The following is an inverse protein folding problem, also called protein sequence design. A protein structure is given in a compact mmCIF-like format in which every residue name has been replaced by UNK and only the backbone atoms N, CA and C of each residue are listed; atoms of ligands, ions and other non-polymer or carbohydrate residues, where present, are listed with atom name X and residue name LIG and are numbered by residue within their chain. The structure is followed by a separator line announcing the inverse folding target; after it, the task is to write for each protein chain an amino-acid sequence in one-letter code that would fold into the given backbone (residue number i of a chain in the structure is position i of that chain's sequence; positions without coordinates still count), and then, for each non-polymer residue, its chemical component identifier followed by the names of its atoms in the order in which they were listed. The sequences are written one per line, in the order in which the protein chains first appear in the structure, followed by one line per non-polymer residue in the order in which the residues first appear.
data_IF_419506622058
#
_entry.id   IF_419506622058
#
_cell.length_a   1.000
_cell.length_b   1.000
_cell.length_c   1.000
_cell.angle_alpha   90.00
_cell.angle_beta   90.00
_cell.angle_gamma   90.00
#
_symmetry.space_group_name_H-M   'P 1'
#
loop_
_entity.id
_entity.type
_entity.pdbx_description
1 polymer ?
#
# COMPACT_ATOMS: atom_id res chain seq x y z
N UNK A 1 23.94 14.27 8.55
CA UNK A 1 24.41 13.23 9.66
C UNK A 1 23.10 12.52 10.24
N UNK A 2 22.89 11.40 9.59
CA UNK A 2 21.68 10.03 9.65
C UNK A 2 20.80 10.48 11.51
N UNK A 3 20.87 11.46 11.74
CA UNK A 3 20.45 10.88 13.21
C UNK A 3 19.22 9.97 13.26
N UNK A 4 19.94 8.58 13.90
CA UNK A 4 19.16 7.86 14.72
C UNK A 4 17.70 7.75 14.69
N UNK A 5 17.44 7.19 13.50
CA UNK A 5 15.60 7.22 13.01
C UNK A 5 14.84 5.89 13.67
N UNK A 6 14.39 6.20 14.75
CA UNK A 6 13.72 5.33 15.45
C UNK A 6 13.13 3.89 14.95
N UNK A 7 13.95 2.89 15.25
CA UNK A 7 12.99 1.54 14.31
C UNK A 7 12.19 1.78 14.61
N UNK A 8 11.24 1.89 15.78
CA UNK A 8 9.66 1.88 15.52
C UNK A 8 9.12 3.17 14.70
N UNK A 9 9.49 4.18 14.09
CA UNK A 9 9.12 5.61 14.00
C UNK A 9 9.21 5.02 12.13
N UNK A 10 10.44 4.38 11.93
CA UNK A 10 10.72 3.81 10.23
C UNK A 10 9.68 2.52 9.94
N UNK A 11 9.39 1.43 10.99
CA UNK A 11 8.62 0.42 10.75
C UNK A 11 7.15 0.97 10.83
N UNK A 12 6.87 2.13 11.76
CA UNK A 12 5.38 2.26 11.96
C UNK A 12 4.98 3.42 10.12
N UNK A 13 6.00 4.26 10.37
CA UNK A 13 6.44 4.55 8.44
C UNK A 13 5.98 3.95 7.20
N UNK A 14 6.49 2.94 7.77
CA UNK A 14 6.76 1.71 6.44
C UNK A 14 5.16 1.22 6.70
N UNK A 15 4.47 1.08 7.64
CA UNK A 15 3.40 -0.09 8.38
C UNK A 15 2.20 1.07 7.05
N UNK A 16 2.55 1.92 8.18
CA UNK A 16 1.11 3.26 7.27
C UNK A 16 1.81 3.42 5.99
N UNK A 17 2.46 4.00 5.30
CA UNK A 17 2.72 4.22 4.18
C UNK A 17 2.21 3.58 3.21
N UNK A 18 2.83 2.41 3.16
CA UNK A 18 2.34 1.26 2.32
C UNK A 18 0.93 0.90 2.04
N UNK A 19 0.11 0.74 3.41
CA UNK A 19 -1.31 0.32 3.73
C UNK A 19 -2.09 1.49 3.68
N UNK A 20 -1.90 2.55 3.85
CA UNK A 20 -2.73 4.22 4.09
C UNK A 20 -3.61 4.01 2.86
N UNK A 21 -3.00 3.77 1.44
CA UNK A 21 -3.38 5.08 0.53
C UNK A 21 -3.95 3.62 -0.63
N UNK A 22 -4.66 2.39 0.12
CA UNK A 22 -5.37 1.78 -1.05
C UNK A 22 -6.80 2.17 -1.63
N UNK A 23 -7.08 2.79 -2.74
CA UNK A 23 -8.52 2.61 -3.28
C UNK A 23 -8.74 0.67 -3.28
N UNK A 24 -10.14 0.72 -2.68
CA UNK A 24 -10.82 -0.42 -2.47
C UNK A 24 -11.09 -0.65 -4.30
N UNK A 25 -10.31 -1.28 -4.79
CA UNK A 25 -10.88 -1.33 -6.52
C UNK A 25 -12.46 -2.18 -6.33
N UNK A 26 -13.26 -1.83 -7.37
CA UNK A 26 -14.70 -2.37 -7.16
C UNK A 26 -14.76 -3.93 -7.50
N UNK A 27 -13.97 -4.24 -7.62
CA UNK A 27 -13.38 -5.31 -8.58
C UNK A 27 -12.06 -6.25 -8.95
N UNK A 28 -11.47 -7.24 -8.94
CA UNK A 28 -10.79 -8.10 -9.54
C UNK A 28 -11.48 -9.10 -10.88
N UNK A 29 -11.22 -8.94 -11.99
CA UNK A 29 -11.54 -9.33 -12.98
C UNK A 29 -11.25 -11.04 -12.81
N UNK A 30 -11.95 -11.64 -13.15
CA UNK A 30 -11.54 -13.48 -13.46
C UNK A 30 -10.15 -12.98 -14.43
N UNK A 31 -9.02 -14.39 -13.75
CA UNK A 31 -7.83 -14.32 -14.41
C UNK A 31 -8.04 -14.75 -16.11
N UNK A 32 -7.53 -13.79 -16.80
CA UNK A 32 -7.81 -13.62 -18.19
C UNK A 32 -6.70 -14.26 -19.51
N UNK A 33 -5.61 -14.64 -18.43
CA UNK A 33 -4.55 -15.49 -18.86
C UNK A 33 -4.15 -16.31 -18.02
N UNK A 34 -3.75 -17.60 -17.97
CA UNK A 34 -3.16 -18.41 -16.86
C UNK A 34 -2.06 -19.36 -17.31
N UNK A 35 -0.87 -19.42 -17.00
CA UNK A 35 0.29 -19.72 -17.57
C UNK A 35 1.11 -20.61 -16.68
N UNK A 36 1.17 -21.63 -16.50
CA UNK A 36 2.03 -22.98 -15.43
C UNK A 36 3.23 -23.66 -15.70
N UNK A 37 4.18 -23.68 -15.28
CA UNK A 37 5.20 -24.97 -15.61
C UNK A 37 4.44 -26.12 -15.71
N UNK A 38 5.05 -27.43 -16.17
CA UNK A 38 4.91 -28.63 -16.37
C UNK A 38 4.38 -29.01 -14.83
N UNK A 39 3.35 -30.23 -14.80
CA UNK A 39 3.48 -30.42 -13.15
C UNK A 39 1.67 -29.61 -12.80
N UNK A 40 1.62 -28.84 -13.34
CA UNK A 40 -0.29 -27.98 -12.97
C UNK A 40 -0.81 -27.46 -13.42
N UNK A 41 -2.14 -27.72 -13.65
CA UNK A 41 -2.71 -27.17 -14.60
C UNK A 41 -3.34 -26.08 -14.38
N UNK A 42 -3.50 -25.49 -15.37
CA UNK A 42 -3.48 -23.88 -15.62
C UNK A 42 -4.98 -23.69 -15.24
N UNK A 43 -6.37 -24.65 -15.63
CA UNK A 43 -7.63 -24.12 -14.58
C UNK A 43 -7.54 -24.57 -13.55
N UNK A 44 -7.05 -25.56 -12.87
CA UNK A 44 -6.85 -25.52 -11.24
C UNK A 44 -6.67 -24.30 -10.65
N UNK A 45 -5.04 -23.76 -10.98
CA UNK A 45 -4.66 -22.56 -10.87
C UNK A 45 -5.97 -21.41 -10.89
N UNK A 46 -6.46 -21.32 -12.54
CA UNK A 46 -7.61 -19.93 -12.50
C UNK A 46 -8.66 -20.43 -11.66
N UNK A 47 -9.05 -21.78 -11.07
CA UNK A 47 -10.52 -21.68 -10.20
C UNK A 47 -10.08 -21.50 -8.34
N UNK A 48 -8.48 -21.73 -8.26
CA UNK A 48 -8.00 -20.85 -6.74
C UNK A 48 -8.55 -19.61 -7.12
N UNK A 49 -7.18 -18.64 -8.07
CA UNK A 49 -7.75 -17.62 -7.96
C UNK A 49 -8.73 -16.93 -8.55
N UNK A 50 -10.16 -17.39 -9.18
CA UNK A 50 -11.18 -16.97 -9.06
C UNK A 50 -12.20 -17.27 -7.80
N UNK A 51 -11.88 -17.92 -7.22
CA UNK A 51 -12.78 -17.98 -5.58
C UNK A 51 -11.87 -16.66 -5.23
N UNK A 52 -10.51 -16.45 -4.44
CA UNK A 52 -10.20 -15.52 -3.96
C UNK A 52 -9.48 -14.25 -4.30
N UNK A 53 -9.52 -14.40 -5.74
CA UNK A 53 -8.64 -12.88 -6.20
C UNK A 53 -9.93 -11.45 -5.44
N UNK A 54 -11.24 -11.16 -5.19
CA UNK A 54 -11.33 -10.43 -4.62
C UNK A 54 -10.76 -9.95 -3.30
N UNK A 55 -10.15 -10.48 -2.40
CA UNK A 55 -9.39 -9.71 -1.54
C UNK A 55 -7.94 -9.24 -2.07
N UNK A 56 -7.67 -9.55 -3.05
CA UNK A 56 -6.64 -8.24 -3.53
C UNK A 56 -7.57 -6.76 -4.32
N UNK A 57 -8.59 -6.96 -4.24
CA UNK A 57 -9.24 -5.65 -4.43
C UNK A 57 -9.14 -4.28 -3.47
N UNK A 58 -8.48 -4.93 -2.58
CA UNK A 58 -8.18 -4.08 -1.05
C UNK A 58 -6.34 -3.55 -1.04
N UNK A 59 -5.58 -3.68 -2.33
CA UNK A 59 -4.28 -3.30 -2.39
C UNK A 59 -4.25 -2.57 -3.73
N UNK A 60 -5.25 -2.41 -4.59
CA UNK A 60 -5.23 -1.23 -5.19
C UNK A 60 -4.65 -0.09 -4.70
N UNK A 61 -3.97 1.06 -5.33
CA UNK A 61 -3.69 1.90 -4.58
C UNK A 61 -3.98 3.11 -5.51
N UNK A 62 -4.12 4.49 -5.24
CA UNK A 62 -4.60 5.73 -5.89
C UNK A 62 -2.95 6.53 -6.03
N UNK A 63 -1.72 5.76 -5.67
CA UNK A 63 -0.17 6.94 -5.96
C UNK A 63 0.20 5.42 -5.94
N UNK A 64 1.19 6.16 -7.20
CA UNK A 64 2.78 5.17 -7.45
C UNK A 64 3.60 5.43 -7.37
N UNK A 65 4.60 4.53 -7.01
CA UNK A 65 6.17 5.41 -6.83
C UNK A 65 6.95 5.38 -8.48
N UNK A 66 7.57 6.28 -8.58
CA UNK A 66 8.39 5.80 -9.67
C UNK A 66 9.75 6.76 -9.33
N UNK A 67 10.85 6.29 -10.31
CA UNK A 67 12.34 7.26 -10.19
C UNK A 67 11.79 8.43 -10.13
N UNK A 68 12.45 9.63 -9.39
CA UNK A 68 12.31 10.78 -9.37
C UNK A 68 13.10 11.37 -10.62
N UNK A 69 12.26 12.32 -11.47
CA UNK A 69 13.01 12.99 -12.80
C UNK A 69 13.75 13.97 -12.27
N UNK A 70 13.65 14.66 -11.20
CA UNK A 70 14.93 15.82 -10.13
C UNK A 70 15.27 14.85 -9.07
N UNK A 71 16.45 15.01 -8.84
CA UNK A 71 17.09 14.50 -8.31
C UNK A 71 17.62 15.13 -6.59
N UNK A 72 17.21 16.66 -6.81
CA UNK A 72 16.67 17.20 -5.67
C UNK A 72 16.08 16.99 -4.45
N UNK A 73 14.82 16.53 -5.61
CA UNK A 73 13.49 15.78 -4.74
C UNK A 73 13.14 14.50 -3.92
N UNK A 74 14.70 14.04 -3.89
CA UNK A 74 14.66 12.41 -3.70
C UNK A 74 14.85 11.67 -4.67
N UNK A 75 15.08 10.28 -4.45
CA UNK A 75 15.46 9.13 -5.31
C UNK A 75 14.12 8.73 -6.18
N UNK A 76 13.26 9.18 -5.38
CA UNK A 76 11.36 8.49 -5.43
C UNK A 76 10.56 10.03 -5.76
N UNK A 77 9.76 9.67 -6.69
CA UNK A 77 8.16 10.59 -6.69
C UNK A 77 7.14 9.51 -6.49
N UNK A 78 6.08 10.15 -6.02
CA UNK A 78 4.85 10.13 -5.57
C UNK A 78 3.64 10.42 -6.93
N UNK A 79 3.11 9.82 -7.61
CA UNK A 79 2.69 10.27 -8.61
C UNK A 79 0.87 9.84 -8.69
N UNK A 80 0.20 10.65 -8.49
CA UNK A 80 -1.18 10.12 -8.05
C UNK A 80 -1.96 9.73 -9.25
N UNK A 81 -3.03 8.94 -8.89
CA UNK A 81 -3.78 8.61 -10.38
C UNK A 81 -4.37 9.78 -10.78
N UNK A 82 -4.08 9.62 -12.10
CA UNK A 82 -4.64 10.78 -13.15
C UNK A 82 -5.48 10.16 -14.07
N UNK A 83 -6.34 10.50 -15.07
CA UNK A 83 -7.06 9.85 -16.33
C UNK A 83 -6.50 9.40 -17.25
N UNK A 84 -5.05 9.35 -17.22
CA UNK A 84 -4.07 8.76 -18.64
C UNK A 84 -4.77 7.49 -19.24
N UNK A 85 -5.01 7.55 -20.47
CA UNK A 85 -5.54 5.96 -21.05
C UNK A 85 -5.06 4.93 -21.24
N UNK A 86 -3.58 5.03 -20.30
CA UNK A 86 -2.89 3.67 -19.95
C UNK A 86 -2.50 3.92 -18.51
N UNK A 87 -3.57 4.25 -17.95
CA UNK A 87 -3.04 3.73 -16.56
C UNK A 87 -3.67 1.78 -16.03
N UNK A 88 -3.00 1.90 -16.78
CA UNK A 88 -3.75 -0.02 -17.30
C UNK A 88 -3.56 -0.74 -15.86
N UNK A 89 -4.97 -1.25 -15.27
CA UNK A 89 -5.24 -1.73 -14.02
C UNK A 89 -4.63 -3.30 -14.38
N UNK A 90 -4.05 -3.40 -15.26
CA UNK A 90 -3.51 -5.08 -15.44
C UNK A 90 -2.55 -5.45 -14.42
N UNK A 91 -2.73 -6.40 -13.69
CA UNK A 91 -1.90 -7.35 -12.27
C UNK A 91 -1.21 -8.42 -13.24
N UNK A 92 -0.22 -8.53 -13.61
CA UNK A 92 0.75 -10.00 -13.80
C UNK A 92 1.52 -10.35 -11.72
N UNK A 93 1.07 -11.35 -12.02
CA UNK A 93 1.31 -12.35 -10.98
C UNK A 93 1.81 -13.43 -11.03
N UNK A 94 3.29 -13.28 -10.30
CA UNK A 94 4.39 -14.17 -10.72
C UNK A 94 4.53 -14.91 -9.90
N UNK A 95 4.41 -16.48 -9.55
CA UNK A 95 4.78 -17.09 -8.14
C UNK A 95 5.40 -18.46 -8.21
N UNK A 96 6.35 -18.81 -7.03
CA UNK A 96 6.44 -20.43 -7.40
C UNK A 96 5.76 -21.23 -6.21
N UNK A 97 5.71 -22.49 -6.70
CA UNK A 97 4.39 -23.30 -5.79
C UNK A 97 5.40 -24.37 -5.30
N UNK A 98 5.34 -25.24 -4.38
CA UNK A 98 5.39 -26.49 -3.16
C UNK A 98 4.54 -27.74 -4.03
N UNK A 99 5.24 -28.49 -3.63
CA UNK A 99 4.52 -29.58 -4.64
C UNK A 99 2.98 -29.81 -3.25
N UNK A 100 3.13 -29.37 -1.93
CA UNK A 100 1.83 -29.30 -1.44
C UNK A 100 0.92 -28.59 -1.63
N UNK A 101 1.10 -27.39 -3.22
CA UNK A 101 0.28 -26.22 -3.24
C UNK A 101 0.58 -25.08 -2.48
N UNK A 102 1.63 -24.89 -2.11
CA UNK A 102 1.74 -23.98 -1.08
C UNK A 102 2.61 -22.48 -1.97
N UNK A 103 2.18 -21.39 -1.89
CA UNK A 103 3.32 -20.24 -2.15
C UNK A 103 4.79 -20.04 -1.41
N UNK A 104 5.96 -20.26 -2.51
CA UNK A 104 6.74 -20.07 -2.18
C UNK A 104 7.68 -18.72 -1.92
N UNK A 105 7.62 -18.24 -0.73
CA UNK A 105 8.79 -16.99 -0.53
C UNK A 105 10.49 -17.04 -0.93
N UNK A 106 11.17 -16.43 -2.53
CA UNK A 106 12.64 -16.86 -1.79
C UNK A 106 13.23 -15.80 -0.73
N UNK A 107 15.20 -16.58 -0.80
CA UNK A 107 16.33 -15.56 -0.23
C UNK A 107 16.57 -15.75 -1.66
N UNK A 108 16.88 -15.95 -2.99
CA UNK A 108 17.59 -15.87 -3.76
C UNK A 108 17.44 -14.73 -4.77
N UNK A 109 18.20 -14.58 -5.68
CA UNK A 109 18.08 -12.91 -6.80
C UNK A 109 17.31 -12.82 -7.93
N UNK A 110 16.58 -14.24 -8.20
CA UNK A 110 16.30 -14.70 -9.25
C UNK A 110 14.40 -15.50 -9.12
N UNK A 111 13.65 -14.41 -9.00
CA UNK A 111 12.33 -13.88 -9.72
C UNK A 111 11.82 -15.63 -9.30
N UNK A 112 11.56 -15.58 -7.95
CA UNK A 112 10.04 -16.65 -7.60
C UNK A 112 8.65 -15.89 -7.95
N UNK A 113 8.69 -14.57 -7.09
CA UNK A 113 7.63 -13.71 -6.81
C UNK A 113 7.45 -12.04 -7.78
N UNK A 114 6.35 -12.53 -8.48
CA UNK A 114 6.91 -10.41 -9.43
C UNK A 114 5.59 -10.06 -9.49
N UNK A 115 4.47 -8.97 -8.79
CA UNK A 115 3.56 -8.51 -8.74
C UNK A 115 3.93 -6.96 -9.60
N UNK A 116 3.11 -6.70 -10.85
CA UNK A 116 3.36 -6.23 -11.77
C UNK A 116 1.60 -5.20 -11.96
N UNK A 117 1.48 -3.78 -11.56
CA UNK A 117 0.29 -3.18 -11.97
C UNK A 117 0.93 -1.70 -12.11
N UNK A 118 0.69 -0.81 -11.76
CA UNK A 118 1.20 0.88 -11.55
C UNK A 118 0.47 1.15 -10.37
N UNK A 119 -0.39 0.89 -9.90
CA UNK A 119 -1.51 1.40 -8.72
C UNK A 119 -1.52 0.23 -8.37
N UNK A 120 -0.78 -0.58 -7.85
CA UNK A 120 -0.82 -1.88 -6.71
C UNK A 120 -0.04 -1.80 -5.40
N UNK A 121 -0.26 -2.32 -4.79
CA UNK A 121 0.54 -2.34 -3.17
C UNK A 121 1.14 -3.96 -3.49
N UNK A 122 2.01 -4.04 -3.78
CA UNK A 122 3.25 -5.22 -4.16
C UNK A 122 3.01 -6.16 -2.94
N UNK A 123 3.50 -5.64 -1.78
CA UNK A 123 3.45 -6.07 -0.21
C UNK A 123 1.87 -6.56 0.51
N UNK A 124 1.17 -6.09 0.30
CA UNK A 124 -0.16 -6.37 0.34
C UNK A 124 -0.92 -7.87 -0.61
N UNK A 125 -0.51 -7.59 -2.20
CA UNK A 125 -1.11 -8.65 -3.18
C UNK A 125 -0.04 -9.97 -2.38
N UNK A 126 1.04 -9.82 -1.75
CA UNK A 126 2.18 -10.85 -1.67
C UNK A 126 1.49 -11.95 -0.49
N UNK A 127 1.57 -10.73 0.77
CA UNK A 127 0.75 -11.00 2.13
C UNK A 127 -0.82 -12.27 1.69
N UNK A 128 -1.56 -11.85 0.57
CA UNK A 128 -2.68 -12.44 0.33
C UNK A 128 -2.56 -13.88 -0.37
N UNK A 129 -1.40 -13.86 -1.08
CA UNK A 129 -1.46 -14.88 -2.12
C UNK A 129 -0.80 -15.91 -0.91
N UNK A 130 -0.19 -15.68 0.08
CA UNK A 130 0.74 -16.28 0.96
C UNK A 130 0.04 -17.23 1.39
N UNK A 131 -1.77 -16.47 1.78
CA UNK A 131 -2.89 -17.18 2.61
C UNK A 131 -3.57 -18.27 1.43
N UNK A 132 -2.70 -18.00 0.19
CA UNK A 132 -3.67 -18.93 -0.57
C UNK A 132 -3.23 -20.28 -0.70
N UNK A 133 -4.29 -21.53 -1.24
CA UNK A 133 -3.36 -22.75 -1.21
C UNK A 133 -3.87 -23.26 -2.49
N UNK A 134 -3.12 -24.06 -3.19
CA UNK A 134 -3.79 -24.48 -4.89
C UNK A 134 -3.84 -26.11 -4.34
N UNK A 135 -3.89 -26.27 -5.43
CA UNK A 135 -3.85 -28.48 -5.48
C UNK A 135 -2.83 -28.36 -5.48
N UNK A 136 -2.33 -29.69 -4.22
CA UNK A 136 -1.09 -30.14 -5.03
C UNK A 136 -0.86 -31.24 -6.05
N UNK A 137 0.12 -31.10 -6.15
CA UNK A 137 0.81 -31.51 -7.77
C UNK A 137 2.03 -33.32 -7.75
N UNK A 138 1.78 -33.33 -9.09
CA UNK A 138 2.83 -34.69 -8.75
C UNK A 138 4.25 -33.87 -9.31
N UNK A 139 5.46 -34.45 -8.62
CA UNK A 139 6.59 -34.25 -9.16
C UNK A 139 6.82 -34.86 -10.91
N UNK A 140 7.24 -34.39 -11.81
CA UNK A 140 7.66 -35.09 -13.05
C UNK A 140 9.00 -35.15 -12.18
N UNK A 141 9.78 -36.52 -12.57
CA UNK A 141 10.64 -38.00 -12.53
C UNK A 141 12.01 -37.45 -12.82
N UNK A 142 11.65 -35.92 -13.76
CA UNK A 142 12.80 -35.68 -14.75
C UNK A 142 13.71 -34.23 -13.55
N UNK A 143 14.01 -34.07 -12.50
CA UNK A 143 15.72 -33.09 -12.03
C UNK A 143 15.97 -33.77 -10.54
N UNK A 144 16.27 -34.87 -10.85
CA UNK A 144 17.28 -36.13 -9.96
C UNK A 144 18.35 -35.30 -9.65
N UNK A 145 18.44 -33.85 -10.11
CA UNK A 145 19.58 -33.12 -9.56
C UNK A 145 19.60 -31.85 -8.63
N UNK A 146 19.14 -31.66 -7.34
CA UNK A 146 19.45 -30.89 -6.01
C UNK A 146 18.68 -29.88 -6.17
N UNK A 147 17.49 -29.52 -6.87
CA UNK A 147 16.74 -28.63 -7.13
C UNK A 147 15.57 -28.34 -6.00
N UNK A 148 15.13 -27.63 -5.68
CA UNK A 148 14.01 -27.36 -5.00
C UNK A 148 13.06 -27.60 -6.03
N UNK A 149 12.19 -28.29 -5.57
CA UNK A 149 11.22 -28.50 -6.72
C UNK A 149 10.11 -27.52 -6.64
N UNK A 150 9.67 -26.69 -7.67
CA UNK A 150 8.59 -25.81 -7.52
C UNK A 150 7.78 -25.32 -8.99
N UNK A 151 6.52 -25.04 -8.99
CA UNK A 151 6.06 -24.88 -10.25
C UNK A 151 5.83 -23.40 -10.18
N UNK A 152 6.08 -22.70 -11.33
CA UNK A 152 6.19 -21.64 -12.05
C UNK A 152 4.47 -21.35 -12.32
N UNK A 153 3.91 -20.75 -11.80
CA UNK A 153 2.78 -19.56 -12.04
C UNK A 153 2.80 -18.11 -12.24
N UNK A 154 2.26 -18.14 -13.36
CA UNK A 154 1.89 -16.55 -14.04
C UNK A 154 0.41 -16.56 -14.19
N UNK A 155 -0.14 -15.44 -13.71
CA UNK A 155 -1.32 -15.13 -13.64
C UNK A 155 -2.25 -13.54 -14.44
N UNK A 156 -2.55 -13.07 -15.23
CA UNK A 156 -3.28 -12.16 -15.72
C UNK A 156 -4.41 -11.49 -15.56
N UNK A 157 -4.53 -10.18 -14.77
CA UNK A 157 -6.15 -9.55 -14.71
C UNK A 157 -5.91 -8.47 -14.41
N UNK A 158 -7.09 -8.23 -14.35
CA UNK A 158 -7.55 -6.44 -14.55
C UNK A 158 -8.11 -6.06 -12.74
N UNK A 159 -7.99 -4.55 -12.11
CA UNK A 159 -8.72 -4.14 -11.19
C UNK A 159 -9.86 -3.36 -12.29
N UNK A 160 -11.07 -3.23 -11.89
CA UNK A 160 -12.13 -2.91 -12.55
C UNK A 160 -12.20 -1.92 -11.25
N UNK A 161 -12.01 -0.97 -11.80
CA UNK A 161 -12.25 0.62 -10.80
C UNK A 161 -11.99 1.77 -11.67
N UNK A 162 -12.74 2.41 -12.01
CA UNK A 162 -13.78 3.17 -13.29
C UNK A 162 -12.64 4.86 -12.35
N UNK A 163 -12.18 5.47 -13.11
CA UNK A 163 -11.99 6.65 -12.81
C UNK A 163 -12.45 7.50 -11.89
N UNK A 164 -13.96 7.37 -12.31
CA UNK A 164 -15.17 8.37 -10.47
C UNK A 164 -14.77 7.43 -9.55
N UNK A 165 -14.97 6.51 -9.34
CA UNK A 165 -14.26 5.37 -8.30
C UNK A 165 -13.21 6.34 -7.46
N UNK A 166 -12.35 6.35 -7.88
CA UNK A 166 -10.66 6.61 -7.90
C UNK A 166 -10.49 8.43 -6.93
N UNK A 167 -11.29 9.08 -7.99
CA UNK A 167 -11.77 10.16 -7.47
C UNK A 167 -12.76 10.64 -6.27
N UNK A 168 -13.43 10.08 -6.33
CA UNK A 168 -14.13 9.82 -4.95
C UNK A 168 -13.43 9.08 -3.61
N UNK A 169 -12.45 8.28 -3.88
CA UNK A 169 -11.09 8.19 -3.16
C UNK A 169 -10.53 8.84 -2.57
N UNK A 170 -9.97 9.70 -3.63
CA UNK A 170 -8.68 10.91 -3.46
C UNK A 170 -9.51 11.94 -2.86
N UNK A 171 -10.46 12.25 -2.89
CA UNK A 171 -12.04 13.18 -2.59
C UNK A 171 -11.96 13.03 -1.16
N UNK A 172 -12.07 11.90 -0.47
CA UNK A 172 -12.46 11.67 0.55
C UNK A 172 -11.23 11.86 1.75
N UNK A 173 -9.95 11.14 1.24
CA UNK A 173 -8.57 10.99 1.54
C UNK A 173 -8.60 13.12 1.95
N UNK A 174 -8.16 13.51 1.23
CA UNK A 174 -8.00 15.06 0.79
C UNK A 174 -8.78 15.43 1.71
N UNK A 175 -10.64 15.21 1.93
CA UNK A 175 -11.40 15.92 2.93
C UNK A 175 -10.72 15.47 4.69
N UNK A 176 -10.68 13.95 4.46
CA UNK A 176 -10.27 14.05 5.68
C UNK A 176 -8.79 14.18 6.62
N UNK A 177 -7.63 14.15 5.62
CA UNK A 177 -6.74 14.80 5.96
C UNK A 177 -6.54 16.64 6.20
N UNK A 178 -7.91 17.26 5.48
CA UNK A 178 -7.78 18.56 5.39
C UNK A 178 -8.35 18.96 6.95
N UNK A 179 -9.28 18.45 7.17
CA UNK A 179 -10.17 18.41 8.75
C UNK A 179 -8.85 17.94 9.79
N UNK A 180 -8.11 17.00 9.38
CA UNK A 180 -6.64 17.06 10.71
C UNK A 180 -6.35 18.44 10.51
N UNK A 181 -5.78 18.22 9.46
CA UNK A 181 -4.78 20.28 9.34
C UNK A 181 -5.64 20.86 9.99
N UNK A 182 -6.71 21.12 9.90
CA UNK A 182 -7.93 22.40 10.85
C UNK A 182 -8.04 22.04 11.75
N UNK A 183 -7.50 21.42 12.27
CA UNK A 183 -8.19 20.31 14.04
C UNK A 183 -6.71 20.64 14.48
N UNK A 184 -6.20 20.08 14.14
CA UNK A 184 -4.28 20.55 14.19
C UNK A 184 -3.69 21.83 14.55
N UNK A 185 -3.95 22.75 13.59
CA UNK A 185 -3.78 24.03 13.18
C UNK A 185 -4.29 24.82 13.82
N UNK A 186 -5.64 24.62 14.81
CA UNK A 186 -5.90 24.96 15.63
C UNK A 186 -5.61 25.15 17.69
N UNK A 187 -4.29 24.33 17.44
CA UNK A 187 -3.98 24.01 18.69
C UNK A 187 -2.84 24.86 19.38
N UNK A 188 -2.16 25.17 17.94
CA UNK A 188 -0.89 26.01 18.54
C UNK A 188 -0.24 27.15 17.03
N UNK A 189 0.80 27.86 17.67
CA UNK A 189 1.10 29.00 16.87
C UNK A 189 2.45 28.84 15.56
N UNK A 190 2.41 29.20 14.81
CA UNK A 190 3.45 29.01 14.11
C UNK A 190 4.85 28.89 14.72
N UNK A 191 5.61 27.42 14.36
CA UNK A 191 7.01 27.08 15.05
C UNK A 191 6.80 26.59 17.11
N UNK A 192 5.35 26.93 17.46
CA UNK A 192 5.30 26.19 18.85
C UNK A 192 4.42 25.22 19.02
N UNK A 193 4.78 23.78 18.84
CA UNK A 193 4.21 22.69 19.26
C UNK A 193 3.11 22.78 20.24
N UNK A 194 2.22 21.98 19.67
CA UNK A 194 1.21 22.01 21.24
C UNK A 194 1.40 21.39 22.54
N UNK A 195 1.36 21.16 23.76
CA UNK A 195 1.08 19.93 24.62
C UNK A 195 0.87 18.57 23.92
N UNK A 196 1.20 17.59 24.42
CA UNK A 196 1.26 16.32 23.97
C UNK A 196 -0.35 15.69 24.41
N UNK A 197 -0.95 16.84 25.86
CA UNK A 197 -2.02 16.24 25.75
C UNK A 197 -3.48 16.85 25.12
N UNK A 198 -3.04 18.16 24.44
CA UNK A 198 -3.23 19.33 23.57
C UNK A 198 -3.63 18.26 22.13
N UNK A 199 -2.66 17.97 22.22
CA UNK A 199 -2.57 17.15 20.58
C UNK A 199 -3.30 15.49 20.81
N UNK A 200 -3.10 14.98 21.79
CA UNK A 200 -3.71 13.61 22.29
C UNK A 200 -5.38 13.67 22.19
N UNK A 201 -5.76 14.81 22.46
CA UNK A 201 -7.22 15.49 22.99
C UNK A 201 -7.94 15.17 21.62
N UNK A 202 -7.10 16.80 20.57
CA UNK A 202 -8.11 16.72 19.52
C UNK A 202 -7.96 15.61 18.65
N UNK A 203 -7.03 14.91 18.19
CA UNK A 203 -6.55 13.54 17.42
C UNK A 203 -7.72 12.65 17.82
N UNK A 204 -8.23 12.76 19.20
CA UNK A 204 -9.50 11.59 19.79
C UNK A 204 -10.59 12.07 19.02
N UNK A 205 -10.46 13.41 19.59
CA UNK A 205 -11.78 14.16 19.30
C UNK A 205 -12.14 13.71 17.33
N UNK A 206 -11.36 14.48 16.71
CA UNK A 206 -11.24 14.44 15.48
C UNK A 206 -11.79 12.74 14.78
N UNK A 207 -11.39 11.48 15.77
CA UNK A 207 -11.65 10.17 15.24
C UNK A 207 -13.03 10.03 15.94
N UNK A 208 -13.54 10.98 17.39
CA UNK A 208 -14.68 10.33 17.48
C UNK A 208 -15.98 11.08 16.39
N UNK A 209 -15.96 12.01 16.13
CA UNK A 209 -16.25 12.95 15.15
C UNK A 209 -16.72 12.46 13.77
N UNK A 210 -15.27 11.27 13.40
CA UNK A 210 -15.35 11.44 12.13
C UNK A 210 -15.36 10.34 11.45
N UNK A 211 -13.87 9.38 13.21
CA UNK A 211 -13.34 8.12 12.37
C UNK A 211 -14.34 7.29 11.84
N UNK A 212 -15.90 6.96 12.50
CA UNK A 212 -16.81 5.72 11.86
C UNK A 212 -16.66 5.67 10.22
N UNK A 213 -16.79 7.22 9.35
CA UNK A 213 -16.90 7.92 7.74
C UNK A 213 -15.31 8.16 7.16
N UNK A 214 -14.16 7.70 8.26
CA UNK A 214 -12.66 7.37 7.43
C UNK A 214 -12.12 5.85 6.92
N UNK A 215 -11.89 6.48 5.84
CA UNK A 215 -11.08 4.75 5.78
C UNK A 215 -10.13 3.99 6.30
N UNK A 216 -10.57 2.91 7.15
CA UNK A 216 -9.98 1.97 7.98
C UNK A 216 -8.59 2.51 8.31
N UNK A 217 -7.88 2.48 7.25
CA UNK A 217 -6.67 2.55 7.30
C UNK A 217 -5.85 4.21 7.75
N UNK A 218 -6.97 5.07 6.78
CA UNK A 218 -6.54 6.67 7.06
C UNK A 218 -6.87 6.68 8.93
N UNK A 219 -7.69 6.25 9.21
CA UNK A 219 -8.27 6.41 10.80
C UNK A 219 -6.98 5.07 11.50
N UNK A 220 -6.77 3.94 11.45
CA UNK A 220 -5.45 3.70 12.07
C UNK A 220 -4.51 4.57 11.71
N UNK A 221 -4.38 4.86 10.92
CA UNK A 221 -2.89 5.99 10.97
C UNK A 221 -2.74 7.42 12.17
N UNK A 222 -4.13 7.91 11.55
CA UNK A 222 -4.44 8.80 12.50
C UNK A 222 -4.51 8.42 14.18
N UNK A 223 -5.36 7.39 14.33
CA UNK A 223 -5.05 6.52 15.76
C UNK A 223 -3.93 6.44 16.28
N UNK A 224 -2.67 5.90 15.35
CA UNK A 224 -1.37 5.84 15.76
C UNK A 224 -0.68 7.14 16.11
N UNK A 225 -1.31 8.58 15.73
CA UNK A 225 -0.40 9.37 15.88
C UNK A 225 -0.64 9.86 17.01
N UNK A 226 -1.59 9.83 17.96
CA UNK A 226 -2.27 9.36 19.43
C UNK A 226 -0.73 8.99 20.71
N UNK A 227 0.02 8.29 19.70
CA UNK A 227 1.02 7.31 20.80
C UNK A 227 2.23 8.04 20.37
N UNK A 228 2.39 8.91 19.48
CA UNK A 228 3.73 9.54 18.91
C UNK A 228 4.23 11.03 19.92
N UNK A 229 5.29 11.87 19.49
CA UNK A 229 5.24 13.01 20.57
C UNK A 229 5.02 13.88 18.91
N UNK A 230 4.24 14.93 19.38
CA UNK A 230 3.97 16.17 18.41
C UNK A 230 4.93 16.29 17.25
N UNK A 231 6.71 16.45 17.04
CA UNK A 231 7.91 16.45 16.63
C UNK A 231 7.47 15.61 15.29
N UNK A 232 7.48 14.00 15.79
CA UNK A 232 6.85 12.88 15.09
C UNK A 232 5.80 12.50 14.50
N UNK A 233 4.93 13.10 15.20
CA UNK A 233 3.54 13.24 14.62
C UNK A 233 3.44 14.16 13.38
N UNK A 234 3.51 15.58 13.45
CA UNK A 234 3.62 16.45 12.54
C UNK A 234 4.46 16.10 11.22
N UNK A 235 5.47 15.11 11.45
CA UNK A 235 6.37 14.34 10.23
C UNK A 235 5.87 13.62 9.63
N UNK A 236 5.25 12.73 10.66
CA UNK A 236 3.99 11.63 9.80
C UNK A 236 3.20 12.30 8.97
N UNK A 237 2.33 13.34 9.63
CA UNK A 237 1.20 13.93 8.53
C UNK A 237 1.93 14.54 7.66
N UNK A 238 3.11 14.81 7.49
CA UNK A 238 3.84 15.85 6.34
C UNK A 238 3.88 14.50 5.31
N UNK A 239 4.58 13.57 5.84
CA UNK A 239 4.78 11.97 5.14
C UNK A 239 3.71 11.66 4.39
N UNK A 240 2.90 11.28 5.19
CA UNK A 240 1.17 10.64 4.24
C UNK A 240 0.33 12.26 3.77
N UNK A 241 0.56 13.04 3.63
CA UNK A 241 0.22 14.05 2.87
C UNK A 241 0.78 13.76 1.37
N UNK A 242 2.26 14.12 1.63
CA UNK A 242 2.66 14.24 0.66
C UNK A 242 3.22 12.74 -0.28
N UNK A 243 2.43 11.76 0.26
CA UNK A 243 3.11 10.41 0.10
C UNK A 243 1.45 9.95 -0.42
N UNK A 244 0.38 10.65 -0.18
CA UNK A 244 -0.97 9.88 -0.38
C UNK A 244 -1.48 10.84 -1.48
N UNK A 245 -0.88 12.36 -1.55
CA UNK A 245 -1.73 12.44 -2.74
C UNK A 245 -1.10 13.53 -3.45
N UNK A 246 0.54 13.09 -3.96
CA UNK A 246 0.95 13.75 -4.61
C UNK A 246 0.79 15.50 -4.93
N UNK A 247 0.33 16.00 -3.54
CA UNK A 247 -0.16 17.76 -4.02
C UNK A 247 0.12 17.70 -2.13
N UNK A 248 0.53 19.14 -1.77
CA UNK A 248 0.47 19.46 -0.87
C UNK A 248 -0.61 20.07 -0.24
N UNK A 249 -1.38 19.26 0.69
CA UNK A 249 -2.45 20.30 1.23
C UNK A 249 -1.34 20.66 2.30
N UNK A 250 -1.43 22.55 2.08
CA UNK A 250 -0.93 23.57 3.19
C UNK A 250 -1.64 23.70 4.34
N UNK A 251 -0.48 22.61 5.09
CA UNK A 251 -0.60 22.96 6.66
C UNK A 251 0.80 23.83 7.48
N UNK A 252 0.57 25.36 6.99
CA UNK A 252 1.66 25.54 7.52
C UNK A 252 1.98 26.23 8.75
N UNK A 253 0.96 25.52 9.45
CA UNK A 253 1.10 26.09 10.93
C UNK A 253 1.91 24.40 11.48
N UNK A 254 1.19 23.55 10.99
CA UNK A 254 1.68 21.68 11.62
C UNK A 254 3.42 21.66 11.00
N UNK A 255 3.48 22.17 9.88
CA UNK A 255 4.93 22.61 9.00
C UNK A 255 6.19 23.39 9.72
N UNK A 256 5.46 24.09 10.70
CA UNK A 256 6.47 25.32 11.28
C UNK A 256 6.96 24.62 12.61
N UNK A 257 6.06 23.50 12.93
CA UNK A 257 6.79 22.55 14.13
C UNK A 257 7.72 21.84 13.81
N UNK A 258 8.07 21.39 12.68
CA UNK A 258 9.18 20.30 12.48
C UNK A 258 10.72 21.26 12.14
N UNK A 259 10.20 22.83 11.93
CA UNK A 259 11.69 23.97 11.90
C UNK A 259 11.74 23.99 13.36
N UNK A 260 12.98 22.83 14.12
CA UNK A 260 13.78 22.60 14.90
C UNK A 260 14.80 23.97 14.71
N UNK A 261 14.84 24.91 16.07
CA UNK A 261 16.18 25.68 15.82
C UNK A 261 17.59 24.91 15.57
#
# INVERSE_FOLDING_TARGET
MLGHSNPRRFALLLALTSSLFAAQAAEVSPAERVETTPGLSPDAVRGVFNRQRQELARCMRVVYLRKATDPSRGDVEHVVWNDLPNADDRVQLRFALSPEGRVLREGSRDASFSVRGLYLDTLCVERILETWSFPAHPVGEREAAGGKESVQVEVWARFRTTAAERQAVLARMREDLTALCGALSALGSPGQPPAKEQWSAVISRLLAERGTRMDPRVRQGIEGMVHVNVGDGAELYGYVMEESMGSRIECPVVRSWLKRP
#
